data_IF_341978438230
#
_entry.id   IF_341978438230
#
_cell.length_a   1.000
_cell.length_b   1.000
_cell.length_c   1.000
_cell.angle_alpha   90.00
_cell.angle_beta   90.00
_cell.angle_gamma   90.00
#
_symmetry.space_group_name_H-M   'P 1'
#
loop_
_entity.id
_entity.type
_entity.pdbx_description
1 polymer ?
#
# COMPACT_ATOMS: atom_id res chain seq x y z
N UNK A 1 -5.65 11.83 -0.16
CA UNK A 1 -4.72 10.96 0.82
C UNK A 1 -5.31 9.14 0.20
N UNK A 2 -4.46 8.77 -0.06
CA UNK A 2 -4.23 7.39 -0.31
C UNK A 2 -4.60 6.38 1.12
N UNK A 3 -5.31 5.77 1.37
CA UNK A 3 -5.59 5.62 2.18
C UNK A 3 -5.97 4.27 2.69
N UNK A 4 -6.93 3.25 1.83
CA UNK A 4 -7.50 2.03 1.44
C UNK A 4 -6.09 1.00 1.35
N UNK A 5 -6.32 0.07 1.92
CA UNK A 5 -5.45 -1.02 2.18
C UNK A 5 -6.01 -2.63 2.59
N UNK A 6 -5.83 -3.34 2.10
CA UNK A 6 -6.14 -4.82 2.75
C UNK A 6 -4.71 -5.43 3.03
N UNK A 7 -4.74 -6.37 4.06
CA UNK A 7 -3.70 -7.09 4.29
C UNK A 7 -3.88 -8.63 3.78
N UNK A 8 -2.97 -9.36 3.95
CA UNK A 8 -2.62 -10.77 3.54
C UNK A 8 -1.73 -11.32 4.56
N UNK A 9 -2.36 -12.26 5.30
CA UNK A 9 -1.23 -13.29 6.51
C UNK A 9 -0.98 -14.58 5.77
N UNK A 10 -0.28 -15.55 6.22
CA UNK A 10 0.24 -16.72 6.08
C UNK A 10 1.06 -17.19 5.12
N UNK A 11 1.37 -18.28 5.52
CA UNK A 11 2.88 -18.85 4.46
C UNK A 11 2.02 -18.72 2.79
N UNK A 12 3.86 -18.38 2.50
CA UNK A 12 3.43 -18.18 0.67
C UNK A 12 3.09 -19.20 -0.02
N UNK A 13 2.81 -20.18 0.40
CA UNK A 13 1.96 -21.25 -0.31
C UNK A 13 0.45 -21.63 -0.06
N UNK A 14 0.01 -21.05 1.37
CA UNK A 14 -1.55 -20.58 1.20
C UNK A 14 -2.22 -19.86 0.37
N UNK A 15 -1.22 -18.68 0.00
CA UNK A 15 -2.07 -17.64 -0.79
C UNK A 15 -2.27 -18.09 -2.42
N UNK A 16 -3.65 -17.57 -2.13
CA UNK A 16 -4.61 -17.82 -3.70
C UNK A 16 -4.10 -16.84 -4.63
N UNK A 17 -3.96 -17.00 -5.58
CA UNK A 17 -3.94 -16.10 -6.78
C UNK A 17 -4.91 -14.60 -6.79
N UNK A 18 -6.34 -15.40 -6.67
CA UNK A 18 -7.43 -14.05 -6.40
C UNK A 18 -6.64 -13.27 -5.24
N UNK A 19 -6.28 -13.63 -4.00
CA UNK A 19 -6.33 -12.56 -2.92
C UNK A 19 -4.70 -11.82 -3.34
N UNK A 20 -3.95 -12.62 -4.10
CA UNK A 20 -2.32 -11.93 -4.02
C UNK A 20 -3.00 -10.40 -5.04
N UNK A 21 -3.95 -11.28 -5.92
CA UNK A 21 -4.32 -9.67 -6.98
C UNK A 21 -4.93 -8.76 -6.19
N UNK A 22 -5.65 -9.19 -4.80
CA UNK A 22 -6.65 -8.15 -4.72
C UNK A 22 -5.62 -7.50 -3.65
N UNK A 23 -5.07 -8.01 -2.95
CA UNK A 23 -3.84 -6.79 -2.18
C UNK A 23 -2.88 -5.67 -2.94
N UNK A 24 -2.99 -6.21 -4.34
CA UNK A 24 -2.20 -5.61 -5.47
C UNK A 24 -2.77 -4.58 -5.75
N UNK A 25 -4.32 -5.04 -6.14
CA UNK A 25 -5.46 -4.42 -6.54
C UNK A 25 -5.55 -3.41 -5.74
N UNK A 26 -6.12 -3.31 -4.32
CA UNK A 26 -5.96 -2.19 -3.25
C UNK A 26 -5.13 -1.37 -2.84
N UNK A 27 -3.91 -1.59 -2.78
CA UNK A 27 -2.59 -1.32 -1.96
C UNK A 27 -1.75 -0.83 -3.20
N UNK A 28 -2.03 -1.52 -4.07
CA UNK A 28 -1.00 -0.47 -4.98
C UNK A 28 -1.38 0.01 -6.33
N UNK A 29 -2.31 -0.59 -7.44
CA UNK A 29 -3.39 -0.07 -8.05
C UNK A 29 -4.22 0.80 -7.99
N UNK A 30 -4.99 0.84 -6.60
CA UNK A 30 -5.79 1.69 -6.12
C UNK A 30 -5.52 3.06 -6.07
N UNK A 31 -4.17 3.02 -5.76
CA UNK A 31 -3.35 4.59 -4.92
C UNK A 31 -3.08 4.58 -6.71
N UNK A 32 -2.33 4.37 -7.51
CA UNK A 32 -2.00 4.37 -8.86
C UNK A 32 -3.33 5.35 -9.42
N UNK A 33 -4.19 4.49 -9.86
CA UNK A 33 -5.96 5.15 -10.13
C UNK A 33 -6.02 6.29 -9.71
N UNK A 34 -5.68 6.38 -8.41
CA UNK A 34 -6.46 7.69 -7.41
C UNK A 34 -5.47 8.80 -8.21
N UNK A 35 -4.30 8.66 -7.70
CA UNK A 35 -3.31 9.65 -8.28
C UNK A 35 -3.51 10.07 -9.56
N UNK A 36 -3.76 9.04 -10.27
CA UNK A 36 -4.05 9.64 -11.68
C UNK A 36 -4.99 10.17 -12.38
N UNK A 37 -5.89 10.06 -11.01
CA UNK A 37 -7.31 10.84 -11.40
C UNK A 37 -6.86 12.66 -11.27
N UNK A 38 -6.33 12.76 -10.34
CA UNK A 38 -5.97 13.80 -9.10
C UNK A 38 -5.00 14.68 -10.14
N UNK A 39 -3.73 13.59 -10.71
CA UNK A 39 -2.79 14.53 -10.99
C UNK A 39 -2.92 15.60 -12.15
N UNK A 40 -3.43 15.41 -13.26
CA UNK A 40 -3.38 16.47 -14.34
C UNK A 40 -3.64 17.81 -13.82
N UNK A 41 -5.01 17.97 -12.42
CA UNK A 41 -5.40 19.12 -12.42
C UNK A 41 -4.48 19.77 -11.49
N UNK A 42 -3.53 19.14 -10.41
CA UNK A 42 -2.58 19.80 -9.86
C UNK A 42 -1.67 20.02 -10.55
N UNK A 43 -1.37 19.23 -11.57
CA UNK A 43 -0.06 19.74 -12.46
C UNK A 43 -0.77 21.27 -13.27
N UNK A 44 -1.69 21.24 -13.64
CA UNK A 44 -2.23 22.80 -14.31
C UNK A 44 -2.20 23.62 -13.13
N UNK A 45 -2.54 23.52 -11.57
CA UNK A 45 -2.69 24.53 -10.99
C UNK A 45 -1.00 24.70 -10.16
N UNK A 46 -0.24 23.99 -10.63
CA UNK A 46 0.81 24.04 -10.18
C UNK A 46 0.89 24.37 -8.48
N UNK A 47 0.11 23.28 -8.14
CA UNK A 47 0.02 23.29 -6.47
C UNK A 47 -0.87 21.97 -6.04
N UNK A 48 -0.67 20.98 -5.51
CA UNK A 48 -0.86 20.13 -4.67
C UNK A 48 -0.22 19.21 -3.42
N UNK A 49 -1.18 18.29 -2.60
CA UNK A 49 -0.43 17.39 -1.86
C UNK A 49 -0.94 15.95 -1.82
N UNK A 50 -0.02 15.01 -2.04
CA UNK A 50 -0.80 13.73 -2.06
C UNK A 50 -0.03 13.29 -0.52
N UNK A 51 -0.71 12.52 -0.09
CA UNK A 51 -0.87 11.68 1.04
C UNK A 51 -1.05 10.06 1.35
N UNK A 52 0.15 9.60 1.19
CA UNK A 52 -0.25 7.93 1.05
C UNK A 52 0.14 7.11 2.73
N UNK A 53 -0.70 6.18 2.62
CA UNK A 53 -0.80 5.57 4.05
C UNK A 53 -0.11 4.40 3.74
N UNK A 54 1.22 4.44 4.32
CA UNK A 54 1.71 3.27 4.53
C UNK A 54 2.22 2.38 5.87
N UNK A 55 2.86 1.48 5.98
CA UNK A 55 3.16 1.11 7.13
C UNK A 55 4.64 0.54 7.26
N UNK A 56 5.37 0.02 8.69
CA UNK A 56 6.13 -0.72 8.87
C UNK A 56 6.61 -1.83 7.83
N UNK A 57 5.61 -2.39 6.89
CA UNK A 57 5.57 -3.54 6.67
C UNK A 57 5.98 -3.17 4.61
N UNK A 58 6.17 -1.70 4.71
CA UNK A 58 6.62 -0.72 3.85
C UNK A 58 8.56 -0.68 3.60
N UNK A 59 8.94 -0.91 5.27
CA UNK A 59 10.13 -0.41 5.28
C UNK A 59 10.51 -1.87 5.45
N UNK A 60 10.49 -2.83 5.89
CA UNK A 60 11.49 -3.85 5.89
C UNK A 60 10.03 -5.43 5.89
N UNK A 61 10.87 -6.75 5.34
CA UNK A 61 9.83 -7.58 5.32
C UNK A 61 9.56 -8.00 6.72
N UNK A 62 8.22 -8.40 6.96
CA UNK A 62 7.37 -9.41 8.48
C UNK A 62 7.14 -10.56 8.07
N UNK A 63 7.16 -11.52 8.87
CA UNK A 63 6.55 -12.82 8.82
C UNK A 63 5.40 -12.91 8.57
N UNK A 64 5.43 -14.46 7.10
CA UNK A 64 3.87 -14.43 7.20
C UNK A 64 3.43 -13.06 6.72
N UNK A 65 4.26 -12.19 6.38
CA UNK A 65 3.13 -10.87 5.47
C UNK A 65 3.82 -10.47 4.13
N UNK A 66 4.81 -11.65 3.31
CA UNK A 66 5.18 -11.46 2.08
C UNK A 66 4.38 -10.83 1.11
N UNK A 67 3.27 -10.91 0.77
CA UNK A 67 2.69 -10.44 -0.81
C UNK A 67 2.14 -9.65 -0.12
N UNK A 68 1.55 -9.21 0.97
CA UNK A 68 1.51 -7.53 1.51
C UNK A 68 2.72 -6.95 1.57
N UNK A 69 3.68 -7.23 2.11
CA UNK A 69 4.91 -6.08 1.90
C UNK A 69 5.60 -6.40 0.79
N UNK A 70 5.17 -6.58 0.08
CA UNK A 70 5.82 -6.81 -1.42
C UNK A 70 4.80 -5.57 -2.20
N UNK A 71 3.68 -5.56 -1.72
CA UNK A 71 2.88 -4.06 -1.88
C UNK A 71 2.83 -3.47 -1.33
N UNK A 72 3.46 -2.68 -0.26
CA UNK A 72 4.30 -2.03 0.14
C UNK A 72 5.31 -1.24 0.01
N UNK A 73 6.22 -2.10 -0.16
CA UNK A 73 7.47 -1.73 -0.68
C UNK A 73 7.22 -1.17 -1.91
N UNK A 74 6.14 -1.87 -2.95
CA UNK A 74 6.20 -1.47 -4.30
C UNK A 74 5.35 -0.13 -4.03
N UNK A 75 4.26 0.60 -3.29
CA UNK A 75 4.31 2.28 -3.29
C UNK A 75 5.38 2.70 -2.37
N UNK A 76 6.27 2.35 -1.12
CA UNK A 76 7.38 2.83 -1.25
C UNK A 76 8.02 3.50 -2.74
N UNK A 77 8.28 2.28 -3.76
CA UNK A 77 9.24 2.59 -4.91
C UNK A 77 8.14 3.71 -5.39
N UNK A 78 6.69 3.22 -5.26
CA UNK A 78 6.41 4.10 -6.57
C UNK A 78 6.28 5.60 -6.31
N UNK A 79 6.61 5.85 -4.74
CA UNK A 79 6.54 7.58 -4.18
C UNK A 79 7.49 8.00 -4.08
N UNK A 80 8.69 7.39 -4.14
CA UNK A 80 10.06 7.91 -4.51
C UNK A 80 10.49 8.58 -5.79
N UNK A 81 9.90 7.46 -6.71
CA UNK A 81 10.12 7.99 -8.41
C UNK A 81 9.06 9.57 -8.26
N UNK A 82 7.80 9.25 -8.04
CA UNK A 82 7.22 10.40 -8.22
C UNK A 82 7.53 11.70 -7.34
N UNK A 83 8.02 11.15 -5.92
CA UNK A 83 8.29 12.83 -5.60
C UNK A 83 9.49 13.43 -6.15
N UNK A 84 10.51 12.85 -7.21
CA UNK A 84 11.38 13.52 -7.85
C UNK A 84 10.54 14.45 -9.16
N UNK A 85 10.05 13.42 -9.84
CA UNK A 85 9.21 13.73 -11.19
C UNK A 85 8.07 15.14 -11.24
N UNK A 86 7.83 14.86 -9.38
CA UNK A 86 6.47 16.23 -9.32
C UNK A 86 6.59 17.55 -9.04
N UNK A 87 7.98 17.73 -8.34
CA UNK A 87 8.63 18.64 -7.74
C UNK A 87 8.53 19.99 -8.36
N UNK A 88 8.91 19.48 -9.42
CA UNK A 88 8.95 20.80 -9.92
C UNK A 88 7.61 21.69 -10.39
N UNK A 89 6.08 20.62 -10.02
CA UNK A 89 5.15 21.33 -10.32
C UNK A 89 4.66 21.63 -8.82
N UNK A 90 5.72 21.91 -7.83
CA UNK A 90 4.93 21.93 -6.51
C UNK A 90 3.81 21.17 -5.98
N UNK A 91 3.41 20.15 -6.31
CA UNK A 91 3.11 19.03 -5.84
C UNK A 91 4.10 18.05 -4.85
N UNK A 92 3.52 18.04 -3.35
CA UNK A 92 3.85 17.42 -2.53
C UNK A 92 3.79 15.62 -2.06
N UNK A 93 4.67 15.27 -1.97
CA UNK A 93 3.82 13.56 -1.76
C UNK A 93 5.05 12.79 -0.02
N UNK A 94 3.58 12.85 0.96
CA UNK A 94 4.05 12.35 2.04
C UNK A 94 3.48 11.43 2.30
N UNK A 95 4.36 9.95 2.79
CA UNK A 95 4.45 8.83 3.24
C UNK A 95 3.98 8.96 4.69
N UNK A 96 3.06 8.28 5.14
CA UNK A 96 2.30 8.02 6.81
C UNK A 96 2.82 6.71 6.98
N UNK A 97 3.92 6.09 7.36
CA UNK A 97 4.09 4.81 8.03
C UNK A 97 3.64 4.55 8.93
N UNK A 98 2.50 3.49 9.48
CA UNK A 98 2.22 3.72 10.76
C UNK A 98 2.49 2.26 10.77
N UNK A 99 2.29 2.26 12.26
CA UNK A 99 3.09 0.74 12.90
C UNK A 99 1.88 0.23 13.08
N UNK A 100 1.66 -1.05 13.75
CA UNK A 100 0.80 -1.88 13.69
C UNK A 100 -0.52 -0.94 14.62
N UNK A 101 -1.90 -1.19 14.49
CA UNK A 101 -2.49 -0.65 15.14
C UNK A 101 -4.14 -1.29 15.31
N UNK A 102 -4.56 -1.13 16.18
CA UNK A 102 -6.07 -2.27 16.56
C UNK A 102 -7.01 -1.66 15.58
N UNK A 103 -7.34 -1.55 14.88
CA UNK A 103 -8.36 -1.35 13.86
C UNK A 103 -9.03 -2.24 13.19
N UNK A 104 -10.16 -1.66 12.03
CA UNK A 104 -10.63 -2.55 11.06
C UNK A 104 -9.38 -3.32 10.34
N UNK A 105 -8.19 -2.76 10.25
CA UNK A 105 -6.96 -3.67 9.05
C UNK A 105 -7.59 -5.05 9.47
N UNK A 106 -7.41 -5.05 10.97
CA UNK A 106 -7.67 -6.78 10.89
C UNK A 106 -8.59 -7.28 10.73
N UNK A 107 -9.74 -6.58 10.48
CA UNK A 107 -11.13 -7.14 10.33
C UNK A 107 -10.76 -7.53 8.57
N UNK A 108 -10.18 -6.75 7.54
CA UNK A 108 -9.40 -6.62 6.45
C UNK A 108 -8.53 -7.78 5.94
N UNK A 109 -8.03 -8.46 6.99
CA UNK A 109 -6.74 -9.78 6.67
C UNK A 109 -7.76 -10.63 5.46
N UNK A 110 -7.39 -10.71 4.65
CA UNK A 110 -6.97 -12.01 3.63
C UNK A 110 -6.64 -13.02 4.55
N UNK A 111 -7.04 -13.96 5.13
CA UNK A 111 -6.10 -15.26 5.62
C UNK A 111 -6.92 -16.11 5.06
N UNK A 112 -5.89 -16.80 4.11
CA UNK A 112 -6.31 -17.95 3.33
C UNK A 112 -6.45 -19.44 4.37
N UNK A 113 -5.62 -19.58 5.24
CA UNK A 113 -5.84 -20.79 5.62
C UNK A 113 -6.00 -20.46 7.24
N UNK A 114 -7.53 -20.57 7.50
CA UNK A 114 -8.16 -20.95 8.77
C UNK A 114 -7.15 -21.31 9.80
N UNK A 115 -6.58 -22.42 10.00
CA UNK A 115 -5.67 -23.08 10.64
C UNK A 115 -4.92 -21.91 11.38
N UNK A 116 -4.19 -21.50 10.53
CA UNK A 116 -3.01 -20.39 10.81
C UNK A 116 -2.03 -20.50 12.25
N UNK A 117 -2.06 -21.65 12.27
CA UNK A 117 -1.40 -22.27 13.48
C UNK A 117 0.24 -21.77 13.25
N UNK A 118 0.94 -22.14 12.04
CA UNK A 118 1.99 -21.13 11.28
C UNK A 118 2.41 -20.05 12.20
N UNK A 119 1.38 -19.25 12.47
CA UNK A 119 1.59 -17.51 12.89
C UNK A 119 1.81 -17.41 14.25
N UNK A 120 2.18 -18.42 15.01
CA UNK A 120 1.68 -18.20 16.37
C UNK A 120 3.19 -18.00 16.74
#
# INVERSE_FOLDING_TARGET
>A
VCNAGVGLMGPLETCSDQAMKTVFDVNLFGAIRTIQAFLPAMKRRRAGRIIISSSIGGLQGLPFNSVYCASKFAVEGLCESLAVVLQPFNIHLTLVECGPVNTSFLANLLCPDPEGSELQ
#
